data_IF_494182429843
#
_entry.id   IF_494182429843
#
_cell.length_a   1.000
_cell.length_b   1.000
_cell.length_c   1.000
_cell.angle_alpha   90.00
_cell.angle_beta   90.00
_cell.angle_gamma   90.00
#
_symmetry.space_group_name_H-M   'P 1'
#
loop_
_entity.id
_entity.type
_entity.pdbx_description
1 polymer ?
#
# COMPACT_ATOMS: atom_id res chain seq x y z
N UNK A 1 32.77 39.76 -13.52
CA UNK A 1 31.33 39.51 -14.11
C UNK A 1 31.17 38.13 -14.47
N UNK A 2 31.17 36.85 -13.96
CA UNK A 2 31.15 35.76 -14.55
C UNK A 2 29.26 35.48 -14.32
N UNK A 3 28.88 35.28 -15.32
CA UNK A 3 27.56 34.92 -15.60
C UNK A 3 27.55 33.32 -15.98
N UNK A 4 26.54 32.83 -15.13
CA UNK A 4 25.29 31.71 -15.10
C UNK A 4 25.72 30.83 -16.08
N UNK A 5 25.66 29.76 -14.95
CA UNK A 5 25.05 28.60 -15.70
C UNK A 5 24.04 28.40 -14.61
N UNK A 6 22.67 28.60 -14.64
CA UNK A 6 21.52 28.43 -13.33
C UNK A 6 21.16 26.73 -14.38
N UNK A 7 21.02 25.84 -14.01
CA UNK A 7 20.36 24.18 -14.34
C UNK A 7 19.24 24.97 -14.22
N UNK A 8 18.46 24.90 -15.71
CA UNK A 8 16.96 24.82 -15.54
C UNK A 8 16.26 23.50 -15.33
N UNK A 9 16.19 23.09 -13.98
CA UNK A 9 15.33 22.48 -13.54
C UNK A 9 13.83 22.77 -14.18
N UNK A 10 13.67 22.09 -15.67
CA UNK A 10 12.72 21.85 -16.36
C UNK A 10 11.38 21.34 -15.61
N UNK A 11 10.76 22.52 -15.21
CA UNK A 11 9.25 22.15 -14.43
C UNK A 11 8.56 21.59 -15.07
N UNK A 12 8.70 20.13 -14.78
CA UNK A 12 7.56 19.03 -15.06
C UNK A 12 6.05 19.82 -14.81
N UNK A 13 5.58 19.99 -16.49
CA UNK A 13 4.12 20.16 -16.72
C UNK A 13 3.62 18.44 -15.85
N UNK A 14 2.69 19.13 -14.72
CA UNK A 14 2.05 17.72 -14.34
C UNK A 14 1.35 16.95 -15.58
N UNK A 15 2.35 15.95 -15.39
CA UNK A 15 1.70 14.67 -16.88
C UNK A 15 1.07 14.15 -16.11
N UNK A 16 -0.49 13.46 -16.17
CA UNK A 16 -1.47 12.77 -15.01
C UNK A 16 -0.95 11.40 -15.12
N UNK A 17 0.39 10.76 -16.76
CA UNK A 17 0.42 9.87 -16.51
C UNK A 17 1.61 9.60 -15.52
N UNK A 18 1.55 7.89 -15.20
CA UNK A 18 2.84 7.15 -14.18
C UNK A 18 3.83 7.64 -14.59
N UNK A 19 4.67 7.71 -13.61
CA UNK A 19 6.05 7.40 -13.55
C UNK A 19 6.24 5.80 -13.39
N UNK A 20 7.67 5.55 -14.11
CA UNK A 20 7.85 4.57 -14.25
C UNK A 20 7.83 4.11 -12.51
N UNK A 21 8.65 4.58 -11.75
CA UNK A 21 8.36 4.12 -10.13
C UNK A 21 6.70 3.67 -9.84
N UNK A 22 6.11 4.85 -9.88
CA UNK A 22 4.52 4.66 -9.86
C UNK A 22 4.31 2.99 -10.28
N UNK A 23 4.57 3.10 -11.83
CA UNK A 23 3.94 2.03 -12.88
C UNK A 23 3.94 0.51 -11.65
N UNK A 24 5.47 0.55 -10.82
CA UNK A 24 6.01 -0.59 -10.53
C UNK A 24 5.90 -0.77 -9.06
N UNK A 25 5.24 0.38 -8.43
CA UNK A 25 4.44 0.14 -7.20
C UNK A 25 2.73 -0.32 -7.63
N UNK A 26 2.42 0.10 -8.55
CA UNK A 26 0.81 -0.07 -8.81
C UNK A 26 0.95 -1.86 -8.59
N UNK A 27 1.71 -2.42 -9.95
CA UNK A 27 1.92 -3.88 -10.09
C UNK A 27 2.42 -4.15 -8.97
N UNK A 28 2.99 -3.79 -8.03
CA UNK A 28 3.37 -4.38 -6.41
C UNK A 28 1.90 -4.52 -5.82
N UNK A 29 1.62 -3.65 -5.92
CA UNK A 29 0.64 -3.37 -4.46
C UNK A 29 -0.75 -4.52 -5.37
N UNK A 30 -1.05 -4.48 -6.55
CA UNK A 30 -1.75 -5.64 -7.67
C UNK A 30 -1.57 -7.10 -7.07
N UNK A 31 -0.47 -7.15 -6.58
CA UNK A 31 -0.02 -8.43 -6.25
C UNK A 31 -0.05 -8.60 -4.63
N UNK A 32 -0.11 -7.68 -3.71
CA UNK A 32 0.09 -7.64 -2.56
C UNK A 32 -0.89 -7.37 -1.90
N UNK A 33 -2.44 -7.09 -2.37
CA UNK A 33 -3.43 -6.88 -1.90
C UNK A 33 -4.29 -8.29 -1.82
N UNK A 34 -3.91 -8.95 -2.67
CA UNK A 34 -5.10 -10.62 -2.81
C UNK A 34 -4.10 -11.13 -1.10
N UNK A 35 -2.43 -11.15 -1.18
CA UNK A 35 -1.74 -11.81 -0.37
C UNK A 35 -2.23 -11.19 0.98
N UNK A 36 -2.43 -10.15 1.50
CA UNK A 36 -2.83 -9.59 2.36
C UNK A 36 -4.28 -9.79 2.93
N UNK A 37 -5.32 -10.05 1.72
CA UNK A 37 -6.69 -10.00 2.18
C UNK A 37 -6.48 -11.82 2.85
N UNK A 38 -5.53 -12.55 1.86
CA UNK A 38 -5.61 -14.29 2.46
C UNK A 38 -5.19 -14.50 3.73
N UNK A 39 -4.34 -13.56 4.43
CA UNK A 39 -3.71 -13.23 5.47
C UNK A 39 -4.47 -12.70 6.68
N UNK A 40 -5.29 -11.93 6.02
CA UNK A 40 -6.45 -11.02 7.15
C UNK A 40 -7.47 -12.72 7.01
N UNK A 41 -8.20 -13.36 6.14
CA UNK A 41 -8.58 -14.76 6.46
C UNK A 41 -8.24 -15.75 7.53
N UNK A 42 -7.31 -15.98 7.06
CA UNK A 42 -6.28 -16.46 8.11
C UNK A 42 -6.46 -16.41 9.72
N UNK A 43 -5.79 -15.05 9.68
CA UNK A 43 -5.84 -14.59 10.82
C UNK A 43 -7.22 -14.94 11.59
N UNK A 44 -8.17 -14.36 10.54
CA UNK A 44 -9.51 -14.40 11.45
C UNK A 44 -9.87 -16.19 11.93
N UNK A 45 -9.23 -17.06 11.17
CA UNK A 45 -9.59 -18.82 11.48
C UNK A 45 -8.55 -18.43 12.66
N UNK A 46 -7.38 -18.60 12.61
CA UNK A 46 -7.03 -18.89 13.72
C UNK A 46 -7.26 -18.15 15.31
N UNK A 47 -8.23 -17.15 14.88
CA UNK A 47 -8.53 -16.01 16.02
C UNK A 47 -10.09 -17.33 16.52
N UNK A 48 -10.78 -17.55 15.58
CA UNK A 48 -12.01 -19.08 15.97
C UNK A 48 -10.87 -20.16 16.42
N UNK A 49 -10.17 -20.97 15.92
CA UNK A 49 -9.68 -21.72 16.65
C UNK A 49 -8.93 -21.49 18.08
N UNK A 50 -8.44 -20.30 18.10
CA UNK A 50 -8.18 -20.30 19.98
C UNK A 50 -9.16 -19.32 20.98
N UNK A 51 -10.28 -19.43 20.31
CA UNK A 51 -11.16 -18.27 21.15
C UNK A 51 -11.02 -18.61 22.75
N UNK A 52 -11.06 -19.44 23.44
CA UNK A 52 -10.86 -19.85 24.86
C UNK A 52 -9.62 -19.31 24.84
N UNK A 53 -8.44 -18.93 24.46
CA UNK A 53 -6.76 -18.30 24.77
C UNK A 53 -7.05 -16.79 24.94
N UNK A 54 -7.24 -16.11 25.50
CA UNK A 54 -7.76 -14.42 26.00
C UNK A 54 -6.15 -14.06 25.66
N UNK A 55 -5.52 -14.64 25.80
CA UNK A 55 -3.96 -13.98 25.21
C UNK A 55 -3.74 -14.32 23.77
N UNK A 56 -3.63 -14.80 23.63
CA UNK A 56 -3.84 -15.44 21.98
C UNK A 56 -4.49 -14.46 21.26
N UNK A 57 -6.08 -14.62 21.65
CA UNK A 57 -6.83 -14.13 20.61
C UNK A 57 -6.29 -12.58 20.72
N UNK A 58 -5.98 -11.45 21.95
CA UNK A 58 -5.37 -10.21 21.56
C UNK A 58 -4.37 -10.04 21.00
N UNK A 59 -3.15 -10.69 21.19
CA UNK A 59 -2.22 -10.72 20.24
C UNK A 59 -2.81 -10.85 18.87
N UNK A 60 -3.51 -11.63 18.48
CA UNK A 60 -3.60 -11.93 17.12
C UNK A 60 -4.76 -10.76 16.29
N UNK A 61 -5.63 -10.01 17.00
CA UNK A 61 -6.30 -8.81 17.02
C UNK A 61 -5.77 -7.99 16.85
N UNK A 62 -4.20 -7.70 17.64
CA UNK A 62 -3.22 -6.19 17.62
C UNK A 62 -2.91 -6.74 15.77
N UNK A 63 -2.52 -7.85 15.91
CA UNK A 63 -1.51 -7.88 14.30
C UNK A 63 -3.30 -8.15 13.41
N UNK A 64 -4.25 -7.95 13.58
CA UNK A 64 -5.24 -8.39 12.53
C UNK A 64 -5.59 -6.69 12.21
N UNK A 65 -6.02 -5.70 13.07
CA UNK A 65 -6.02 -4.29 13.14
C UNK A 65 -4.76 -3.51 12.53
N UNK A 66 -3.46 -4.53 12.61
CA UNK A 66 -2.34 -3.36 11.24
C UNK A 66 -2.31 -4.26 10.28
N UNK A 67 -3.05 -5.79 9.76
CA UNK A 67 -2.90 -6.10 8.72
C UNK A 67 -4.41 -4.93 8.02
N UNK A 68 -5.57 -4.71 8.44
CA UNK A 68 -6.61 -4.04 8.38
C UNK A 68 -6.50 -2.84 7.62
N UNK A 69 -5.14 -1.91 8.71
CA UNK A 69 -5.27 -0.84 8.39
C UNK A 69 -3.99 -0.48 7.28
N UNK A 70 -3.03 -1.75 6.91
CA UNK A 70 -1.76 -1.54 5.97
C UNK A 70 -2.94 -2.17 4.63
N UNK A 71 -4.18 -2.71 4.65
CA UNK A 71 -4.67 -3.13 3.45
C UNK A 71 -5.18 -1.84 2.91
N UNK A 72 -6.14 -1.11 4.17
CA UNK A 72 -6.81 0.26 3.63
C UNK A 72 -5.95 1.49 2.69
N UNK A 73 -4.47 1.55 3.31
CA UNK A 73 -3.36 2.48 2.72
C UNK A 73 -3.35 1.90 1.89
N UNK A 74 -2.83 0.77 1.06
CA UNK A 74 -2.86 -0.20 -0.11
C UNK A 74 -3.68 0.12 -1.17
N UNK A 75 -5.07 0.23 -0.64
CA UNK A 75 -6.04 0.49 -1.46
C UNK A 75 -6.48 2.01 -1.82
N UNK A 76 -6.46 2.42 -0.81
CA UNK A 76 -6.17 3.93 -1.32
C UNK A 76 -5.05 4.38 -1.94
N UNK A 77 -4.02 3.41 -1.95
CA UNK A 77 -2.86 4.09 -2.76
C UNK A 77 -3.23 3.08 -4.00
N UNK A 78 -3.46 2.38 -4.44
CA UNK A 78 -3.90 1.44 -5.87
C UNK A 78 -4.83 2.64 -6.33
N UNK A 79 -6.07 2.93 -5.37
CA UNK A 79 -6.73 3.78 -6.21
C UNK A 79 -6.15 5.30 -7.11
N UNK A 80 -5.32 5.77 -6.25
CA UNK A 80 -5.06 7.18 -6.69
C UNK A 80 -3.50 6.40 -8.03
N UNK A 81 -3.05 5.55 -8.09
CA UNK A 81 -2.02 5.58 -8.98
C UNK A 81 -2.99 5.01 -10.48
N UNK A 82 -4.11 4.40 -10.06
CA UNK A 82 -5.03 3.59 -11.14
C UNK A 82 -5.80 4.61 -11.81
N UNK A 83 -6.23 5.75 -11.31
CA UNK A 83 -6.82 6.73 -11.49
C UNK A 83 -6.07 7.72 -12.54
N UNK A 84 -5.14 7.84 -11.73
CA UNK A 84 -3.80 8.60 -12.42
C UNK A 84 -3.44 8.00 -13.86
N UNK A 85 -3.47 6.64 -13.74
CA UNK A 85 -2.75 5.91 -15.21
C UNK A 85 -3.88 6.27 -16.24
N UNK A 86 -5.34 6.38 -15.53
CA UNK A 86 -6.50 6.81 -16.71
C UNK A 86 -5.97 7.85 -17.96
#
# INVERSE_FOLDING_TARGET
>A
REEKEVKQEKKATPSNKLTYAERIELKKIDKELPTLEQKKADLLAEMAEKASDHHAVMELSISLEQLITKLGRLEERWLELSEKGE
#
